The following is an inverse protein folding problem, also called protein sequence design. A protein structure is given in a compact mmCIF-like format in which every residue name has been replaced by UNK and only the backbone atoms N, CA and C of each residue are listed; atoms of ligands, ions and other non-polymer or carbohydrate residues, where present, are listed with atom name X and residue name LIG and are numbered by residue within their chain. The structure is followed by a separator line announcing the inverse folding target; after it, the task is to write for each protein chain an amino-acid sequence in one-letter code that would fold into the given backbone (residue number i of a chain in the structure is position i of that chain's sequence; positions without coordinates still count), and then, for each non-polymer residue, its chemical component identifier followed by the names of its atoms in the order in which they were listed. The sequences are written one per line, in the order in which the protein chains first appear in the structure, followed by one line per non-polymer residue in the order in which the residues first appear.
data_IF_133840482072
#
_entry.id   IF_133840482072
#
_cell.length_a   1.000
_cell.length_b   1.000
_cell.length_c   1.000
_cell.angle_alpha   90.00
_cell.angle_beta   90.00
_cell.angle_gamma   90.00
#
_symmetry.space_group_name_H-M   'P 1'
#
loop_
_entity.id
_entity.type
_entity.pdbx_description
1 polymer ?
#
# COMPACT_ATOMS: atom_id res chain seq x y z
N UNK A 1 -4.14 -24.06 9.69
CA UNK A 1 -3.36 -24.99 8.86
C UNK A 1 -3.11 -23.40 8.10
N UNK A 2 -0.96 -24.25 7.74
CA UNK A 2 -0.51 -23.44 7.25
C UNK A 2 0.03 -23.24 5.90
N UNK A 3 -0.70 -22.05 5.05
CA UNK A 3 -0.82 -22.23 3.55
C UNK A 3 0.62 -22.31 3.18
N UNK A 4 0.66 -23.65 2.50
CA UNK A 4 2.37 -23.65 1.54
C UNK A 4 2.15 -22.54 -0.02
N UNK A 5 2.91 -21.45 0.59
CA UNK A 5 2.69 -20.33 -0.21
C UNK A 5 3.63 -20.19 -1.48
N UNK A 6 4.05 -19.74 -2.98
CA UNK A 6 5.39 -19.49 -3.31
C UNK A 6 5.51 -18.27 -3.83
N UNK A 7 6.96 -17.53 -3.58
CA UNK A 7 7.08 -16.46 -4.18
C UNK A 7 6.96 -16.18 -5.48
N UNK A 8 5.59 -15.61 -6.40
CA UNK A 8 5.71 -15.05 -7.69
C UNK A 8 5.93 -13.89 -8.01
N UNK A 9 6.54 -13.27 -7.34
CA UNK A 9 7.58 -11.75 -8.03
C UNK A 9 6.76 -10.53 -7.10
N UNK A 10 6.22 -9.36 -7.86
CA UNK A 10 5.54 -8.18 -6.86
C UNK A 10 4.70 -7.70 -8.25
N UNK A 11 3.53 -6.98 -7.42
CA UNK A 11 3.00 -6.29 -8.49
C UNK A 11 3.95 -4.91 -8.53
N UNK A 12 3.56 -3.88 -9.60
CA UNK A 12 3.58 -3.02 -10.26
C UNK A 12 3.94 -1.76 -8.61
N UNK A 13 5.44 -1.25 -8.88
CA UNK A 13 5.31 -0.11 -7.75
C UNK A 13 4.24 0.91 -7.78
N UNK A 14 3.89 1.07 -6.83
CA UNK A 14 2.66 2.13 -6.31
C UNK A 14 3.60 3.35 -5.48
N UNK A 15 3.23 4.92 -5.67
CA UNK A 15 3.75 5.68 -5.08
C UNK A 15 2.76 6.58 -4.30
N UNK A 16 3.14 6.70 -3.16
CA UNK A 16 2.15 7.39 -2.45
C UNK A 16 2.93 8.59 -1.30
N UNK A 17 2.17 9.77 -1.43
CA UNK A 17 2.90 10.83 -0.58
C UNK A 17 2.38 10.79 1.30
N UNK A 18 3.03 11.34 1.90
CA UNK A 18 2.54 10.93 3.52
C UNK A 18 3.41 12.14 3.86
N UNK A 19 2.82 12.17 5.27
CA UNK A 19 3.41 13.74 6.63
C UNK A 19 4.83 13.97 6.39
N UNK A 20 5.26 14.97 5.89
CA UNK A 20 6.65 15.82 5.70
C UNK A 20 7.45 15.30 6.78
N UNK A 21 8.47 14.92 6.31
CA UNK A 21 9.34 14.35 8.28
C UNK A 21 10.74 15.96 7.73
N UNK A 22 11.04 16.94 8.97
CA UNK A 22 11.80 17.78 8.79
C UNK A 22 11.47 18.63 8.15
N UNK A 23 10.32 19.02 7.37
CA UNK A 23 9.85 19.88 6.57
C UNK A 23 10.21 19.75 5.40
N UNK A 24 10.50 18.13 4.88
CA UNK A 24 10.51 17.80 3.36
C UNK A 24 9.35 17.00 3.00
N UNK A 25 8.75 16.94 1.83
CA UNK A 25 7.96 15.81 0.98
C UNK A 25 8.55 14.52 1.43
N UNK A 26 7.61 13.70 1.49
CA UNK A 26 7.72 11.80 1.63
C UNK A 26 6.99 11.84 0.67
N UNK A 27 7.70 11.11 0.19
CA UNK A 27 7.12 9.89 -0.96
C UNK A 27 7.48 8.17 -0.74
N UNK A 28 6.81 7.56 -0.70
CA UNK A 28 6.88 6.07 -0.37
C UNK A 28 6.56 5.21 -1.56
N UNK A 29 7.69 4.63 -1.84
CA UNK A 29 7.74 3.51 -2.99
C UNK A 29 7.33 2.15 -2.41
N UNK A 30 6.07 1.85 -2.99
CA UNK A 30 5.57 0.39 -2.32
C UNK A 30 5.77 -0.66 -3.09
N UNK A 31 6.31 -1.79 -3.30
CA UNK A 31 6.59 -3.09 -3.45
C UNK A 31 5.52 -3.92 -3.30
N UNK A 32 4.54 -4.43 -3.32
CA UNK A 32 3.95 -5.84 -2.95
C UNK A 32 3.86 -6.65 -3.26
N UNK A 33 4.28 -8.15 -2.62
CA UNK A 33 4.51 -9.44 -3.02
C UNK A 33 3.46 -9.95 -3.37
N UNK A 34 3.44 -11.15 -4.45
CA UNK A 34 2.44 -11.78 -5.22
C UNK A 34 3.17 -13.29 -4.58
N UNK A 35 1.97 -13.70 -3.96
CA UNK A 35 1.90 -15.24 -3.02
C UNK A 35 1.07 -15.71 -4.43
N UNK A 36 1.32 -17.70 -4.37
CA UNK A 36 0.80 -18.16 -4.76
C UNK A 36 0.61 -19.78 -4.76
N UNK A 37 -0.60 -19.98 -4.42
CA UNK A 37 -0.53 -21.49 -3.32
C UNK A 37 -0.89 -22.15 -4.86
N UNK A 38 0.33 -23.12 -4.87
CA UNK A 38 0.42 -24.01 -6.22
C UNK A 38 -0.22 -25.08 -5.98
N UNK A 39 -1.18 -25.54 -4.61
CA UNK A 39 -2.10 -26.57 -5.03
C UNK A 39 -3.42 -25.85 -5.95
N UNK A 40 -4.15 -24.63 -5.36
CA UNK A 40 -4.71 -23.88 -6.10
C UNK A 40 -4.98 -23.24 -7.13
N UNK A 41 -3.52 -22.97 -7.62
CA UNK A 41 -3.47 -21.60 -8.20
C UNK A 41 -3.85 -20.09 -8.05
N UNK A 42 -4.42 -20.04 -6.53
CA UNK A 42 -4.97 -18.99 -5.69
C UNK A 42 -3.86 -17.86 -5.49
N UNK A 43 -3.90 -17.01 -6.61
CA UNK A 43 -3.07 -15.47 -5.67
C UNK A 43 -3.46 -14.48 -4.54
N UNK A 44 -2.30 -14.67 -3.51
CA UNK A 44 -2.87 -13.33 -2.60
C UNK A 44 -1.28 -12.49 -2.64
N UNK A 45 -2.05 -11.37 -2.42
CA UNK A 45 -1.55 -10.04 -2.10
C UNK A 45 -1.95 -9.64 -0.88
N UNK A 46 -0.87 -9.03 0.03
CA UNK A 46 -1.75 -8.38 1.07
C UNK A 46 -2.69 -6.75 0.17
N UNK A 47 -3.68 -6.53 0.86
CA UNK A 47 -4.39 -5.49 -0.01
C UNK A 47 -3.84 -4.25 1.62
N UNK A 48 -3.21 -3.21 1.62
CA UNK A 48 -2.71 -2.47 2.00
C UNK A 48 -4.10 -1.04 1.95
N UNK A 49 -5.09 -0.55 2.78
CA UNK A 49 -5.95 0.61 2.84
C UNK A 49 -5.01 1.35 3.32
N UNK A 50 -3.83 1.85 2.72
CA UNK A 50 -2.85 2.67 2.88
C UNK A 50 -3.65 4.06 2.86
N UNK A 51 -3.90 4.17 1.55
CA UNK A 51 -4.16 5.05 0.66
C UNK A 51 -5.69 5.43 1.29
N UNK A 52 -6.30 6.98 0.73
CA UNK A 52 -7.36 7.76 0.92
C UNK A 52 -7.73 7.27 -0.41
N UNK A 53 -9.36 6.46 -0.43
CA UNK A 53 -9.84 5.75 -1.86
C UNK A 53 -9.72 7.14 -2.85
N UNK A 54 -9.58 7.14 -4.07
CA UNK A 54 -9.65 7.90 -4.83
C UNK A 54 -8.47 8.68 -4.92
N UNK A 55 -7.72 9.07 -3.85
CA UNK A 55 -5.97 9.78 -3.52
C UNK A 55 -4.26 8.86 -4.38
N UNK A 56 -3.81 9.39 -3.86
CA UNK A 56 -2.45 8.94 -4.10
C UNK A 56 -1.57 9.07 -2.57
N UNK A 57 -2.43 9.78 -1.54
CA UNK A 57 -2.20 9.97 0.12
C UNK A 57 -2.55 9.56 1.13
N UNK A 58 -1.45 9.21 2.29
CA UNK A 58 -2.16 8.06 3.12
C UNK A 58 -3.54 8.55 3.78
N UNK A 59 -4.15 7.66 4.38
CA UNK A 59 -5.97 8.05 4.72
C UNK A 59 -5.83 8.97 5.82
N UNK A 60 -4.47 8.67 6.80
CA UNK A 60 -4.41 9.84 7.94
C UNK A 60 -4.23 11.14 7.65
N UNK A 61 -3.17 11.25 6.72
CA UNK A 61 -2.96 12.28 6.06
C UNK A 61 -3.84 13.14 5.02
N UNK A 62 -4.63 12.43 4.36
CA UNK A 62 -5.67 13.04 4.19
C UNK A 62 -6.99 13.78 4.91
N UNK A 63 -7.00 12.81 5.78
CA UNK A 63 -8.53 13.20 7.15
C UNK A 63 -7.88 14.57 7.95
N UNK A 64 -5.95 14.52 8.09
CA UNK A 64 -5.81 16.06 8.59
C UNK A 64 -5.72 17.02 8.30
N UNK A 65 -5.82 17.08 6.59
CA UNK A 65 -5.60 18.12 5.57
C UNK A 65 -7.24 18.39 5.44
N UNK A 66 -8.22 17.30 5.69
CA UNK A 66 -9.40 17.93 5.72
C UNK A 66 -9.86 18.77 6.68
N UNK A 67 -9.42 18.38 8.02
CA UNK A 67 -9.36 19.39 9.16
C UNK A 67 -9.17 20.26 8.94
N UNK A 68 -7.56 20.91 8.50
CA UNK A 68 -7.12 21.94 8.48
C UNK A 68 -8.27 22.97 7.22
N UNK A 69 -8.81 22.13 6.27
CA UNK A 69 -10.19 23.29 5.25
C UNK A 69 -11.43 23.44 6.28
N UNK A 70 -11.58 23.11 7.28
CA UNK A 70 -12.71 23.23 8.31
C UNK A 70 -13.05 24.47 8.67
#
# INVERSE_FOLDING_TARGET
SDLHLHSKGFLPEIEVQDFPIRGKAVYLRIKRRRWEDPSTGQTYSRDWSLVATGTRITAEFGAFLKELLR
#
